data_IF_921562747774
#
_entry.id   IF_921562747774
#
_cell.length_a   1.000
_cell.length_b   1.000
_cell.length_c   1.000
_cell.angle_alpha   90.00
_cell.angle_beta   90.00
_cell.angle_gamma   90.00
#
_symmetry.space_group_name_H-M   'P 1'
#
loop_
_entity.id
_entity.type
_entity.pdbx_description
1 polymer ?
#
# COMPACT_ATOMS: atom_id res chain seq x y z
N UNK A 1 15.29 -3.26 2.97
CA UNK A 1 15.31 -2.37 1.68
C UNK A 1 13.96 -2.58 0.84
N UNK A 2 13.11 -3.72 1.05
CA UNK A 2 11.90 -4.26 1.16
C UNK A 2 10.37 -2.69 1.83
N UNK A 3 10.91 -2.17 2.77
CA UNK A 3 9.86 -1.53 3.66
C UNK A 3 9.37 -0.22 3.16
N UNK A 4 10.82 0.43 2.16
CA UNK A 4 10.47 1.44 1.22
C UNK A 4 10.40 1.31 -0.20
N UNK A 5 10.03 0.37 -0.49
CA UNK A 5 10.25 -0.10 -1.61
C UNK A 5 8.29 0.32 -2.14
N UNK A 6 7.74 -0.90 -1.18
CA UNK A 6 6.10 -0.49 -1.36
C UNK A 6 5.82 0.84 -1.33
N UNK A 7 5.67 2.07 -0.62
CA UNK A 7 5.04 2.99 -0.48
C UNK A 7 5.98 3.97 -1.83
N UNK A 8 6.83 3.67 -1.93
CA UNK A 8 7.08 4.58 -3.49
C UNK A 8 6.93 4.22 -4.92
N UNK A 9 6.37 2.89 -4.65
CA UNK A 9 6.04 2.16 -6.02
C UNK A 9 4.11 2.51 -5.78
N UNK A 10 3.60 2.92 -4.26
CA UNK A 10 2.27 3.60 -4.45
C UNK A 10 2.53 4.90 -4.89
N UNK A 11 3.25 5.94 -4.92
CA UNK A 11 3.82 7.18 -5.05
C UNK A 11 3.62 7.45 -6.35
N UNK A 12 4.08 6.18 -6.90
CA UNK A 12 5.01 6.61 -8.63
C UNK A 12 3.43 6.18 -9.52
N UNK A 13 2.76 5.36 -8.96
CA UNK A 13 1.47 5.21 -9.42
C UNK A 13 0.40 6.38 -9.35
N UNK A 14 0.49 7.15 -8.44
CA UNK A 14 0.04 8.28 -8.06
C UNK A 14 0.54 9.54 -9.46
N UNK A 15 1.82 9.43 -9.49
CA UNK A 15 2.67 10.28 -10.46
C UNK A 15 2.18 10.23 -11.45
N UNK A 16 2.59 9.11 -11.97
CA UNK A 16 2.11 8.21 -13.34
C UNK A 16 0.91 8.95 -13.74
N UNK A 17 -0.52 8.60 -12.43
CA UNK A 17 -1.83 8.73 -13.31
C UNK A 17 -2.25 10.33 -12.79
N UNK A 18 -1.20 11.07 -12.09
CA UNK A 18 -1.56 12.87 -12.56
C UNK A 18 -1.03 13.00 -13.65
N UNK A 19 0.21 12.46 -14.52
CA UNK A 19 0.47 13.32 -15.69
C UNK A 19 -0.69 12.75 -17.03
N UNK A 20 -1.46 11.54 -16.34
CA UNK A 20 -2.04 10.79 -17.37
C UNK A 20 -3.42 11.25 -17.52
N UNK A 21 -3.69 11.99 -16.64
CA UNK A 21 -4.90 12.73 -16.29
C UNK A 21 -4.93 13.91 -17.37
N UNK A 22 -3.10 14.65 -17.58
CA UNK A 22 -3.06 16.10 -17.42
C UNK A 22 -3.91 16.64 -19.01
N UNK A 23 -4.24 15.54 -19.53
CA UNK A 23 -4.85 16.47 -21.43
C UNK A 23 -6.39 15.86 -21.27
N UNK A 24 -6.50 15.34 -20.38
CA UNK A 24 -7.69 15.28 -19.87
C UNK A 24 -8.90 13.82 -20.82
N UNK A 25 -7.78 12.96 -21.33
CA UNK A 25 -7.81 11.72 -22.01
C UNK A 25 -8.40 10.48 -21.01
N UNK A 26 -7.49 10.22 -19.95
CA UNK A 26 -7.38 9.27 -18.93
C UNK A 26 -8.06 8.16 -19.51
N UNK A 27 -8.07 7.08 -19.43
CA UNK A 27 -8.82 6.09 -19.50
C UNK A 27 -7.67 4.67 -20.81
N UNK A 28 -8.75 3.62 -21.38
CA UNK A 28 -7.72 2.22 -21.28
C UNK A 28 -6.31 2.97 -22.47
N UNK A 29 -5.17 2.93 -22.00
CA UNK A 29 -4.03 3.13 -22.53
C UNK A 29 -2.64 2.66 -21.40
N UNK A 30 -1.54 3.84 -22.21
CA UNK A 30 -0.13 3.08 -22.10
C UNK A 30 -0.22 3.77 -20.72
N UNK A 31 -0.44 5.00 -20.38
CA UNK A 31 -0.37 5.73 -18.90
C UNK A 31 -1.51 4.73 -18.50
N UNK A 32 -2.86 4.72 -18.16
CA UNK A 32 -3.12 3.74 -17.18
C UNK A 32 -2.85 2.45 -17.04
N UNK A 33 -2.32 1.58 -18.44
CA UNK A 33 -1.59 0.61 -17.50
C UNK A 33 -0.65 0.54 -16.87
N UNK A 34 0.46 1.08 -17.31
CA UNK A 34 1.90 1.79 -16.65
C UNK A 34 1.66 2.18 -15.34
N UNK A 35 0.52 2.81 -14.89
CA UNK A 35 0.07 3.22 -13.50
C UNK A 35 -0.19 2.46 -12.64
N UNK A 36 -1.77 1.59 -12.86
CA UNK A 36 -1.72 0.08 -12.78
C UNK A 36 -1.07 -0.58 -12.26
N UNK A 37 -0.36 -0.83 -13.41
CA UNK A 37 0.88 -1.94 -13.21
C UNK A 37 2.21 -1.57 -12.23
N UNK A 38 2.20 -0.24 -11.99
CA UNK A 38 3.67 0.30 -10.77
C UNK A 38 2.43 0.00 -9.58
N UNK A 39 1.27 0.56 -9.72
CA UNK A 39 0.55 0.27 -8.42
C UNK A 39 0.47 -1.08 -7.62
N UNK A 40 0.07 -2.53 -8.66
CA UNK A 40 0.12 -3.45 -8.50
C UNK A 40 1.27 -4.23 -8.03
N UNK A 41 2.72 -3.67 -8.31
CA UNK A 41 4.01 -4.48 -7.93
C UNK A 41 3.95 -3.38 -6.55
N UNK A 42 3.55 -2.42 -6.46
CA UNK A 42 3.68 -1.55 -5.00
C UNK A 42 2.72 -2.53 -4.40
N UNK A 43 1.52 -2.73 -4.25
CA UNK A 43 0.60 -3.55 -3.51
C UNK A 43 1.18 -5.08 -3.06
N UNK A 44 1.88 -6.06 -4.28
CA UNK A 44 2.37 -7.00 -4.12
C UNK A 44 3.55 -6.96 -3.08
N UNK A 45 4.29 -5.65 -3.37
CA UNK A 45 5.99 -5.66 -2.07
C UNK A 45 5.09 -4.88 -0.74
N UNK A 46 3.54 -4.75 -0.69
CA UNK A 46 3.19 -4.53 0.86
C UNK A 46 2.86 -5.55 1.75
N UNK A 47 3.43 -6.93 1.21
CA UNK A 47 3.17 -8.32 1.80
C UNK A 47 4.52 -8.26 2.91
N UNK A 48 5.45 -8.54 1.95
CA UNK A 48 7.05 -8.40 2.75
C UNK A 48 6.55 -7.65 3.71
N UNK A 49 6.12 -6.22 3.44
CA UNK A 49 6.21 -5.01 4.72
C UNK A 49 5.56 -5.55 5.88
N UNK A 50 3.85 -5.98 5.32
CA UNK A 50 2.92 -6.10 6.34
C UNK A 50 4.16 -7.24 7.72
N UNK A 51 4.45 -8.41 6.72
CA UNK A 51 5.00 -9.56 7.37
C UNK A 51 6.00 -8.77 8.45
N UNK A 52 6.57 -8.03 8.10
CA UNK A 52 7.98 -7.59 8.53
C UNK A 52 7.78 -6.20 9.91
N UNK A 53 7.08 -5.63 9.61
CA UNK A 53 6.21 -4.96 10.83
C UNK A 53 5.49 -5.98 11.77
N UNK A 54 4.68 -7.14 11.29
CA UNK A 54 4.33 -8.45 12.34
C UNK A 54 5.91 -8.94 13.08
N UNK A 55 6.91 -9.12 12.81
CA UNK A 55 8.13 -9.97 13.09
C UNK A 55 8.83 -9.04 14.43
N UNK A 56 8.79 -7.37 14.10
CA UNK A 56 9.31 -6.55 15.23
C UNK A 56 7.85 -6.67 16.61
N UNK A 57 6.69 -7.49 16.39
CA UNK A 57 5.88 -7.61 17.78
C UNK A 57 6.25 -8.52 18.42
N UNK A 58 5.36 -8.94 19.34
CA UNK A 58 5.29 -10.27 20.51
C UNK A 58 4.36 -11.19 19.79
N UNK A 59 4.21 -12.19 19.55
CA UNK A 59 3.36 -13.02 19.09
C UNK A 59 2.18 -13.11 20.30
N UNK A 60 1.32 -12.65 19.57
CA UNK A 60 0.03 -12.63 20.39
C UNK A 60 -1.54 -12.33 18.98
N UNK A 61 -2.66 -13.03 19.78
CA UNK A 61 -3.68 -13.17 18.89
C UNK A 61 -4.26 -11.28 18.46
N UNK A 62 -3.61 -10.55 19.15
CA UNK A 62 -3.87 -8.84 18.34
C UNK A 62 -3.36 -8.94 16.77
N UNK A 63 -1.57 -9.10 17.14
CA UNK A 63 -0.68 -8.86 16.03
C UNK A 63 -1.58 -9.81 15.28
N UNK A 64 -1.77 -11.11 15.36
CA UNK A 64 -2.09 -11.85 14.14
C UNK A 64 -3.57 -11.82 13.59
N UNK A 65 -4.41 -11.23 14.21
CA UNK A 65 -5.87 -10.94 13.70
C UNK A 65 -5.37 -9.43 12.89
N UNK A 66 -4.00 -8.75 13.31
CA UNK A 66 -4.31 -7.58 12.47
C UNK A 66 -3.78 -7.35 11.16
N UNK A 67 -2.73 -8.75 11.33
CA UNK A 67 -1.71 -9.36 9.98
C UNK A 67 -3.02 -10.33 9.26
N UNK A 68 -3.25 -10.65 9.64
CA UNK A 68 -4.40 -11.12 8.64
C UNK A 68 -5.30 -10.47 8.03
N UNK A 69 -5.84 -9.23 8.77
CA UNK A 69 -6.83 -8.80 7.95
C UNK A 69 -6.35 -7.65 7.33
N UNK A 70 -4.93 -6.99 7.68
CA UNK A 70 -4.03 -6.81 6.66
C UNK A 70 -4.19 -7.26 5.04
N UNK A 71 -3.39 -8.18 5.36
CA UNK A 71 -3.36 -9.74 3.98
C UNK A 71 -4.40 -9.55 3.33
N UNK A 72 -5.54 -9.62 3.95
CA UNK A 72 -7.11 -10.14 3.08
C UNK A 72 -7.50 -8.93 2.52
N UNK A 73 -7.51 -7.51 3.10
CA UNK A 73 -7.45 -6.18 2.72
C UNK A 73 -6.83 -5.98 1.13
N UNK A 74 -5.17 -6.41 1.60
CA UNK A 74 -4.40 -6.01 0.85
C UNK A 74 -4.47 -7.39 -0.35
N UNK A 75 -4.97 -8.07 0.09
CA UNK A 75 -5.19 -9.47 -1.46
C UNK A 75 -6.71 -8.61 -2.20
N UNK A 76 -7.59 -8.15 -1.44
CA UNK A 76 -8.52 -7.39 -2.10
C UNK A 76 -8.06 -6.71 -3.22
N UNK A 77 -7.15 -5.54 -2.43
CA UNK A 77 -6.99 -4.58 -3.42
C UNK A 77 -5.89 -4.94 -4.65
N UNK A 78 -5.36 -6.26 -4.62
CA UNK A 78 -4.76 -6.82 -5.56
C UNK A 78 -5.64 -7.24 -6.79
N UNK A 79 -6.78 -8.10 -6.13
CA UNK A 79 -7.53 -8.17 -6.97
C UNK A 79 -8.46 -7.53 -8.07
N UNK A 80 -8.63 -6.28 -7.49
CA UNK A 80 -9.01 -4.62 -7.99
C UNK A 80 -8.26 -4.34 -8.82
N UNK A 81 -6.67 -4.29 -8.63
CA UNK A 81 -6.01 -3.53 -9.48
C UNK A 81 -5.76 -4.41 -10.60
N UNK A 82 -5.60 -5.81 -10.27
CA UNK A 82 -5.75 -6.84 -11.85
C UNK A 82 -6.99 -6.80 -12.46
N UNK A 83 -8.03 -6.32 -12.03
CA UNK A 83 -9.70 -6.28 -12.72
C UNK A 83 -9.26 -5.31 -13.55
N UNK A 84 -8.63 -3.97 -13.08
CA UNK A 84 -8.42 -2.90 -13.93
C UNK A 84 -7.69 -2.85 -14.77
N UNK A 85 -6.20 -3.44 -14.71
CA UNK A 85 -5.29 -3.83 -15.91
C UNK A 85 -6.03 -4.73 -16.92
N UNK A 86 -6.92 -5.18 -16.47
CA UNK A 86 -7.62 -6.68 -17.47
C UNK A 86 -8.91 -5.86 -18.46
N UNK A 87 -9.35 -4.57 -17.71
CA UNK A 87 -10.80 -4.06 -18.05
C UNK A 87 -9.95 -3.13 -19.19
N UNK A 88 -8.98 -2.51 -18.70
CA UNK A 88 -8.62 -1.41 -20.01
C UNK A 88 -7.56 -1.96 -20.50
N UNK A 89 -6.93 -3.44 -20.54
CA UNK A 89 -6.58 -3.95 -21.62
C UNK A 89 -7.72 -4.38 -22.89
N UNK A 90 -8.81 -4.77 -22.50
CA UNK A 90 -9.84 -5.34 -23.15
C UNK A 90 -11.01 -4.06 -24.16
N UNK A 91 -10.71 -3.47 -23.46
CA UNK A 91 -11.34 -2.30 -24.18
C UNK A 91 -10.79 -1.13 -24.67
N UNK A 92 -11.83 -0.83 -26.06
CA UNK A 92 -11.28 0.05 -27.40
C UNK A 92 -11.79 1.36 -26.59
N UNK A 93 -12.35 1.73 -25.88
CA UNK A 93 -12.77 3.01 -24.91
C UNK A 93 -12.90 3.31 -23.67
N UNK A 94 -12.87 4.29 -23.01
CA UNK A 94 -13.44 4.56 -21.75
C UNK A 94 -15.01 3.72 -21.67
N UNK A 95 -16.04 4.00 -22.60
CA UNK A 95 -17.15 3.90 -22.30
C UNK A 95 -17.20 2.37 -22.18
N UNK A 96 -16.42 1.44 -23.45
CA UNK A 96 -16.36 0.07 -22.76
C UNK A 96 -15.36 -0.24 -21.62
N UNK A 97 -14.24 -0.02 -20.97
CA UNK A 97 -13.99 0.00 -19.78
C UNK A 97 -14.66 -0.30 -19.03
N UNK A 98 -16.03 1.07 -19.09
CA UNK A 98 -16.68 1.04 -17.87
C UNK A 98 -17.91 0.05 -17.61
N UNK A 99 -18.17 -0.52 -19.08
CA UNK A 99 -19.32 -1.59 -18.82
C UNK A 99 -18.66 -2.45 -18.47
N UNK A 100 -17.38 -2.90 -18.58
CA UNK A 100 -16.28 -4.33 -18.46
C UNK A 100 -16.15 -4.17 -16.63
N UNK A 101 -16.26 -2.87 -16.08
CA UNK A 101 -15.74 -2.82 -14.72
C UNK A 101 -17.25 -3.05 -14.07
N UNK A 102 -18.47 -2.47 -14.32
CA UNK A 102 -19.69 -2.54 -13.99
C UNK A 102 -19.95 -3.81 -13.90
N UNK A 103 -19.63 -4.79 -15.06
CA UNK A 103 -20.23 -5.78 -15.08
C UNK A 103 -19.99 -6.83 -14.07
N UNK A 104 -18.26 -6.69 -13.79
CA UNK A 104 -17.58 -7.25 -12.94
C UNK A 104 -18.19 -6.95 -11.43
N UNK A 105 -18.41 -5.59 -11.40
CA UNK A 105 -18.79 -5.32 -10.08
C UNK A 105 -20.29 -5.54 -9.43
N UNK A 106 -20.95 -6.12 -10.67
CA UNK A 106 -22.73 -6.54 -10.12
C UNK A 106 -22.76 -7.78 -10.29
N UNK A 107 -21.47 -8.91 -10.28
CA UNK A 107 -21.53 -10.39 -9.80
C UNK A 107 -21.66 -10.02 -8.42
N UNK A 108 -22.61 -11.12 -7.93
CA UNK A 108 -22.55 -10.79 -6.18
C UNK A 108 -22.02 -11.16 -5.33
N UNK A 109 -21.14 -10.48 -4.67
CA UNK A 109 -20.40 -10.17 -3.66
C UNK A 109 -19.17 -9.70 -3.84
N UNK A 110 -18.98 -9.10 -5.32
CA UNK A 110 -17.82 -8.80 -5.71
C UNK A 110 -17.74 -7.25 -5.55
N UNK A 111 -18.93 -6.29 -5.47
CA UNK A 111 -18.86 -5.10 -4.88
C UNK A 111 -18.38 -4.95 -3.42
N UNK A 112 -18.91 -6.05 -2.54
CA UNK A 112 -18.79 -5.64 -1.20
C UNK A 112 -17.38 -5.70 -0.90
N UNK A 113 -16.96 -7.13 -1.45
CA UNK A 113 -15.57 -7.65 -1.05
C UNK A 113 -14.21 -7.28 -1.77
N UNK A 114 -14.49 -6.58 -3.17
CA UNK A 114 -13.34 -5.60 -3.71
C UNK A 114 -13.71 -4.31 -3.95
N UNK A 115 -14.90 -3.42 -3.49
CA UNK A 115 -14.40 -2.18 -3.83
C UNK A 115 -14.95 -1.86 -2.29
N UNK A 116 -15.73 -2.12 -1.73
CA UNK A 116 -16.30 -1.80 -0.57
C UNK A 116 -16.16 -1.59 0.57
N UNK A 117 -15.48 -3.16 1.02
CA UNK A 117 -15.18 -3.45 3.02
C UNK A 117 -13.56 -4.13 1.99
N UNK A 118 -13.18 -5.19 1.50
CA UNK A 118 -11.70 -5.45 1.40
C UNK A 118 -11.06 -4.69 1.48
N UNK A 119 -10.96 -3.66 0.36
CA UNK A 119 -9.68 -2.15 0.31
C UNK A 119 -9.25 -1.63 1.66
N UNK A 120 -10.26 -1.45 2.66
CA UNK A 120 -10.23 -0.32 3.74
C UNK A 120 -9.70 -0.97 4.68
N UNK A 121 -9.73 -2.83 4.53
CA UNK A 121 -9.26 -3.47 5.54
C UNK A 121 -7.64 -3.60 5.86
N UNK A 122 -6.91 -3.53 4.51
CA UNK A 122 -5.46 -3.45 4.30
C UNK A 122 -5.05 -1.97 4.64
N UNK A 123 -5.87 -0.79 4.44
CA UNK A 123 -5.10 0.70 5.41
C UNK A 123 -5.33 0.16 7.07
N UNK A 124 -6.69 0.45 6.96
CA UNK A 124 -7.22 -0.21 8.84
C UNK A 124 -6.02 -1.03 9.17
N UNK A 125 -5.45 -2.21 8.50
CA UNK A 125 -4.83 -3.08 9.20
C UNK A 125 -2.90 -2.40 9.18
N UNK A 126 -2.57 -1.38 8.43
CA UNK A 126 -1.50 -0.92 8.76
C UNK A 126 -1.78 0.55 9.98
N UNK A 127 -2.45 1.01 9.85
CA UNK A 127 -3.00 1.98 10.97
C UNK A 127 -2.83 1.03 12.24
N UNK A 128 -3.64 -0.26 12.24
CA UNK A 128 -3.45 -1.10 13.46
C UNK A 128 -2.04 -1.14 13.84
N UNK A 129 -1.19 -1.92 12.61
CA UNK A 129 0.29 -2.20 13.22
C UNK A 129 1.06 -1.32 13.38
N UNK A 130 0.67 0.09 12.58
CA UNK A 130 1.78 0.89 13.49
C UNK A 130 1.33 1.41 14.49
N UNK A 131 0.05 1.51 15.34
CA UNK A 131 -0.24 2.06 16.70
C UNK A 131 0.69 1.25 17.45
N UNK A 132 0.13 -0.44 17.04
CA UNK A 132 1.15 -1.61 17.83
C UNK A 132 2.74 -1.32 18.08
N UNK A 133 3.38 -1.05 16.79
CA UNK A 133 4.47 -0.86 17.04
C UNK A 133 4.87 0.48 17.95
N UNK A 134 4.27 1.56 17.63
CA UNK A 134 4.51 2.55 18.87
C UNK A 134 4.63 2.18 20.10
N UNK A 135 2.93 1.42 20.30
CA UNK A 135 2.88 0.93 21.72
C UNK A 135 4.18 0.30 22.19
N UNK A 136 4.97 -0.50 21.27
CA UNK A 136 5.95 -1.24 21.32
C UNK A 136 7.24 -0.76 21.84
N UNK A 137 7.16 0.88 21.41
CA UNK A 137 8.82 1.65 21.19
C UNK A 137 9.40 1.27 20.24
N UNK A 138 8.70 0.94 19.37
CA UNK A 138 9.37 0.76 18.15
C UNK A 138 9.35 1.77 16.87
N UNK A 139 8.04 2.54 17.22
CA UNK A 139 8.05 4.09 16.61
C UNK A 139 7.68 5.02 17.20
N UNK A 140 7.77 6.34 16.43
CA UNK A 140 7.31 7.60 17.35
C UNK A 140 6.15 7.39 17.06
N UNK A 141 5.77 8.15 17.90
CA UNK A 141 3.83 8.77 18.87
C UNK A 141 3.47 9.33 17.04
N UNK A 142 4.26 9.84 16.35
CA UNK A 142 3.50 10.50 15.36
C UNK A 142 3.17 9.52 13.88
N UNK A 143 4.19 8.56 14.42
CA UNK A 143 4.05 7.55 13.02
C UNK A 143 2.71 6.60 12.64
N UNK A 144 1.75 6.71 13.42
CA UNK A 144 0.29 6.03 13.30
C UNK A 144 -0.79 7.59 12.91
N UNK A 145 -0.48 8.60 13.08
CA UNK A 145 -1.34 9.78 12.88
C UNK A 145 -1.13 9.73 11.38
N UNK A 146 0.29 9.69 11.22
CA UNK A 146 0.78 10.40 10.18
C UNK A 146 0.35 9.22 8.97
N UNK A 147 0.41 7.46 9.15
CA UNK A 147 -0.16 6.67 8.41
C UNK A 147 -1.56 6.84 8.21
N UNK A 148 -2.50 6.94 9.32
CA UNK A 148 -3.91 7.47 9.13
C UNK A 148 -4.10 8.43 8.00
N UNK A 149 -3.35 9.90 8.41
CA UNK A 149 -3.81 10.68 7.28
C UNK A 149 -3.25 10.48 6.01
N UNK A 150 -2.22 10.05 5.55
CA UNK A 150 -2.17 9.23 4.48
C UNK A 150 -2.69 8.33 3.82
N UNK A 151 -3.09 7.06 4.81
CA UNK A 151 -4.19 6.18 4.00
C UNK A 151 -5.60 6.72 3.60
N UNK A 152 -5.82 8.01 4.65
CA UNK A 152 -7.46 8.54 4.39
C UNK A 152 -7.24 9.47 3.10
N UNK A 153 -6.30 10.32 2.92
CA UNK A 153 -6.09 11.39 2.12
C UNK A 153 -6.58 10.70 0.00
N UNK A 154 -6.09 9.64 -0.16
CA UNK A 154 -6.69 9.16 -1.65
C UNK A 154 -8.46 9.04 -1.55
N UNK A 155 -9.18 8.71 -0.44
CA UNK A 155 -10.49 8.75 -0.02
C UNK A 155 -11.38 10.27 -0.62
N UNK A 156 -10.57 11.33 -0.73
CA UNK A 156 -11.06 12.29 -0.62
C UNK A 156 -10.93 12.80 -1.92
N UNK A 157 -9.52 12.38 -2.50
CA UNK A 157 -9.13 12.29 -3.71
C UNK A 157 -8.02 11.68 -4.13
N UNK A 158 -8.22 11.26 -5.22
CA UNK A 158 -7.01 10.08 -5.86
C UNK A 158 -5.99 10.63 -6.21
N UNK A 159 -5.93 11.92 -6.21
CA UNK A 159 -4.72 13.16 -6.72
C UNK A 159 -3.44 13.60 -5.53
N UNK A 160 -4.23 12.66 -4.65
CA UNK A 160 -3.26 13.11 -2.82
C UNK A 160 -2.37 11.63 -2.96
N UNK A 161 -2.66 10.49 -3.84
CA UNK A 161 -1.58 9.07 -3.89
C UNK A 161 -0.52 9.51 -3.89
N UNK A 162 0.29 10.65 -4.34
CA UNK A 162 1.55 10.65 -4.31
C UNK A 162 2.51 10.96 -3.42
N UNK A 163 1.34 11.86 -2.30
CA UNK A 163 1.39 12.50 -0.99
C UNK A 163 1.44 11.58 -0.35
N UNK A 164 0.24 10.51 -0.44
CA UNK A 164 -0.22 9.37 0.40
C UNK A 164 1.28 8.50 0.77
N UNK A 165 1.70 7.90 -0.48
CA UNK A 165 3.62 6.95 -0.90
C UNK A 165 4.46 7.55 0.36
N UNK A 166 4.46 8.88 0.26
CA UNK A 166 5.85 9.70 0.88
C UNK A 166 5.15 9.52 2.11
N UNK A 167 3.72 9.99 2.86
CA UNK A 167 3.35 9.85 4.19
C UNK A 167 3.26 8.77 4.91
N UNK A 168 3.34 7.66 4.39
CA UNK A 168 3.31 6.03 4.38
C UNK A 168 4.77 5.79 4.66
N UNK A 169 5.78 6.60 3.91
CA UNK A 169 6.86 6.14 3.76
C UNK A 169 7.89 6.46 4.98
N UNK A 170 7.57 7.88 5.75
CA UNK A 170 7.75 8.88 6.61
C UNK A 170 7.25 8.09 7.68
N UNK A 171 6.22 7.83 7.59
CA UNK A 171 5.25 7.22 8.80
C UNK A 171 6.75 5.87 9.38
N UNK A 172 6.51 4.90 8.55
CA UNK A 172 7.81 3.76 9.27
C UNK A 172 9.54 3.87 8.58
N UNK A 173 9.62 5.23 8.27
CA UNK A 173 11.19 5.52 7.86
C UNK A 173 12.06 5.04 9.72
N UNK A 174 11.72 5.42 10.24
CA UNK A 174 12.54 5.21 12.06
C UNK A 174 12.36 3.28 12.25
N UNK A 175 12.00 2.83 11.57
CA UNK A 175 12.21 1.45 11.46
C UNK A 175 13.36 0.77 11.05
N UNK A 176 13.33 1.30 10.21
CA UNK A 176 15.02 0.76 9.35
C UNK A 176 16.62 1.84 9.89
N UNK A 177 16.03 2.71 10.40
CA UNK A 177 17.03 3.58 10.99
C UNK A 177 17.68 2.70 12.83
N UNK A 178 16.73 1.54 13.19
CA UNK A 178 16.80 0.94 14.26
C UNK A 178 18.06 -0.80 13.72
N UNK A 179 17.26 -0.99 12.83
CA UNK A 179 17.91 -2.21 12.03
C UNK A 179 19.36 -1.99 11.45
N UNK A 180 19.80 -0.87 10.90
CA UNK A 180 21.28 -0.32 10.74
C UNK A 180 21.95 -0.42 12.10
N UNK A 181 21.84 0.49 13.11
CA UNK A 181 22.48 0.39 14.23
C UNK A 181 22.62 -0.80 14.54
N UNK A 182 21.87 -1.71 15.27
CA UNK A 182 22.26 -3.46 15.46
C UNK A 182 22.82 -4.11 14.38
N UNK A 183 23.34 -3.35 13.22
CA UNK A 183 24.03 -4.39 11.86
C UNK A 183 25.48 -3.87 11.64
N UNK A 184 25.56 -2.62 12.83
CA UNK A 184 26.94 -1.93 13.30
C UNK A 184 28.08 -3.48 13.67
N UNK A 185 29.22 -3.67 13.50
CA UNK A 185 29.95 -4.42 14.41
C UNK A 185 30.29 -4.16 15.40
N UNK A 186 30.04 -4.40 16.58
CA UNK A 186 30.54 -4.00 17.97
C UNK A 186 31.95 -3.51 17.77
N UNK A 187 32.25 -2.09 18.21
CA UNK A 187 33.76 -2.16 18.56
C UNK A 187 34.41 -3.11 18.95
N UNK A 188 34.09 -3.66 20.13
CA UNK A 188 35.22 -4.75 20.42
C UNK A 188 35.54 -5.43 19.43
N UNK A 189 35.21 -5.88 18.05
CA UNK A 189 35.96 -6.65 17.15
C UNK A 189 37.15 -5.98 16.28
N UNK A 190 37.11 -4.46 16.41
CA UNK A 190 37.89 -3.49 16.05
C UNK A 190 39.41 -3.63 16.65
N UNK A 191 39.08 -3.60 18.29
CA UNK A 191 40.47 -3.63 18.34
C UNK A 191 41.21 -4.96 19.08
N UNK A 192 40.98 -5.92 17.94
CA UNK A 192 41.90 -7.53 18.26
C UNK A 192 42.27 -7.75 16.23
N UNK A 193 42.61 -6.49 16.14
CA UNK A 193 43.81 -6.84 14.35
C UNK A 193 44.46 -6.15 14.49
#
# INVERSE_FOLDING_TARGET
MLLFAAPLFFSGYGVIRLFGRADGRYGPGLDWQVAHIVGLIGMVLFIPVVLGMGRLLPSNALRNSAIAVTLIGLATTIVQFVADVAFAAQAADKAEMSRLSNAFSDIPGVRPAFYLVGPPLFFLGLIVLTILLARAGRLRWWSPVLMAISTLSPMITLDLIPLAGVGMLVSVLPLGRTADKTAAPSPALRAAG
#
